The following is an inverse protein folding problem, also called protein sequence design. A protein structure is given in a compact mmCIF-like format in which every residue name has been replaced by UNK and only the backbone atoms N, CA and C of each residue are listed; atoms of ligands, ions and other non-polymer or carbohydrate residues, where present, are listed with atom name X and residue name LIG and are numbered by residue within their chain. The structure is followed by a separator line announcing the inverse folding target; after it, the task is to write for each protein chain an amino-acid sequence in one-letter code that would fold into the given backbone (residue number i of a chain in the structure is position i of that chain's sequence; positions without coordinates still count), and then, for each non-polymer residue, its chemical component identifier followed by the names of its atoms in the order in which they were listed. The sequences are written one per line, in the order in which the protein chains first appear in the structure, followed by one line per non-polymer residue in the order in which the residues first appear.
data_IF_320586717190
#
_entry.id   IF_320586717190
#
_cell.length_a   1.000
_cell.length_b   1.000
_cell.length_c   1.000
_cell.angle_alpha   90.00
_cell.angle_beta   90.00
_cell.angle_gamma   90.00
#
_symmetry.space_group_name_H-M   'P 1'
#
loop_
_entity.id
_entity.type
_entity.pdbx_description
1 polymer ?
#
# COMPACT_ATOMS: atom_id res chain seq x y z
N UNK A 1 4.42 24.03 -37.30
CA UNK A 1 4.96 23.00 -38.45
C UNK A 1 4.72 21.71 -37.38
N UNK A 2 5.57 20.98 -36.87
CA UNK A 2 5.98 19.63 -36.29
C UNK A 2 4.81 19.79 -35.16
N UNK A 3 4.33 20.33 -35.03
CA UNK A 3 3.08 20.10 -33.50
C UNK A 3 2.09 19.11 -34.22
N UNK A 4 1.37 19.53 -35.44
CA UNK A 4 0.38 18.64 -35.84
C UNK A 4 1.11 17.04 -36.61
N UNK A 5 2.38 17.22 -36.81
CA UNK A 5 2.73 15.75 -37.33
C UNK A 5 3.30 14.97 -36.37
N UNK A 6 3.72 15.65 -35.20
CA UNK A 6 3.85 14.88 -33.69
C UNK A 6 2.38 14.13 -33.52
N UNK A 7 1.27 14.88 -33.52
CA UNK A 7 -0.13 14.50 -33.25
C UNK A 7 -0.81 13.42 -33.63
N UNK A 8 0.03 13.41 -35.15
CA UNK A 8 -0.83 12.60 -36.04
C UNK A 8 0.09 11.06 -36.07
N UNK A 9 1.24 11.23 -35.83
CA UNK A 9 2.49 9.93 -35.51
C UNK A 9 2.50 9.10 -34.27
N UNK A 10 2.20 10.45 -33.08
CA UNK A 10 1.70 9.84 -32.09
C UNK A 10 0.16 8.75 -32.08
N UNK A 11 -0.56 9.61 -32.56
CA UNK A 11 -2.07 8.72 -33.22
C UNK A 11 -1.74 7.21 -33.65
N UNK A 12 -1.13 7.43 -34.59
CA UNK A 12 -0.89 6.31 -35.27
C UNK A 12 0.05 5.00 -34.76
N UNK A 13 0.86 5.31 -34.23
CA UNK A 13 1.91 4.51 -33.08
C UNK A 13 1.51 4.06 -32.00
N UNK A 14 0.23 4.97 -31.50
CA UNK A 14 -0.18 4.62 -29.87
C UNK A 14 -0.65 2.77 -30.45
N UNK A 15 -2.13 3.42 -31.75
CA UNK A 15 -2.70 2.03 -32.24
C UNK A 15 -1.68 1.12 -32.92
N UNK A 16 -0.71 1.35 -32.91
CA UNK A 16 0.20 -0.13 -33.64
C UNK A 16 0.98 -0.73 -32.22
N UNK A 17 1.17 0.15 -31.69
CA UNK A 17 1.64 -0.16 -29.98
C UNK A 17 0.92 -1.09 -29.54
N UNK A 18 -0.17 -0.62 -29.25
CA UNK A 18 -1.60 -1.51 -28.96
C UNK A 18 -2.08 -2.58 -29.57
N UNK A 19 -1.36 -2.93 -30.56
CA UNK A 19 -1.83 -3.99 -31.51
C UNK A 19 -1.59 -5.50 -31.41
N UNK A 20 -2.23 -6.00 -31.72
CA UNK A 20 -1.93 -7.79 -31.75
C UNK A 20 0.00 -7.86 -32.86
N UNK A 21 -0.11 -6.90 -33.68
CA UNK A 21 0.58 -7.14 -34.67
C UNK A 21 1.87 -6.18 -33.87
N UNK A 22 2.18 -5.56 -33.05
CA UNK A 22 3.41 -5.27 -32.44
C UNK A 22 4.05 -5.93 -31.36
N UNK A 23 2.88 -7.49 -31.02
CA UNK A 23 3.20 -8.23 -30.03
C UNK A 23 4.25 -9.61 -31.13
N UNK A 24 3.84 -9.78 -32.28
CA UNK A 24 3.97 -10.41 -33.65
C UNK A 24 3.23 -11.95 -33.33
N UNK A 25 2.20 -11.42 -32.46
CA UNK A 25 0.45 -12.60 -32.43
C UNK A 25 -0.37 -12.68 -33.29
N UNK A 26 -0.31 -11.98 -34.63
CA UNK A 26 -1.20 -11.78 -35.22
C UNK A 26 -1.18 -12.61 -36.81
N UNK A 27 -2.03 -12.67 -37.01
CA UNK A 27 -1.85 -13.96 -38.17
C UNK A 27 -2.03 -13.13 -39.41
N UNK A 28 -2.47 -12.00 -39.43
CA UNK A 28 -2.93 -10.82 -40.39
C UNK A 28 -2.65 -9.71 -40.85
N UNK A 29 -2.18 -8.94 -41.54
CA UNK A 29 -1.69 -8.26 -41.88
C UNK A 29 -2.81 -6.62 -42.04
N UNK A 30 -1.94 -5.76 -40.15
CA UNK A 30 -3.24 -5.29 -40.28
C UNK A 30 -2.33 -3.84 -40.61
N UNK A 31 -3.40 -3.27 -41.14
CA UNK A 31 -3.18 -1.79 -41.33
C UNK A 31 -3.51 -0.46 -40.30
N UNK A 32 -2.50 0.30 -39.80
CA UNK A 32 -2.97 1.19 -38.83
C UNK A 32 -3.34 2.68 -39.22
N UNK A 33 -4.71 2.68 -40.03
CA UNK A 33 -5.00 4.26 -40.81
C UNK A 33 -5.85 4.09 -39.13
N UNK A 34 -6.26 5.88 -39.70
CA UNK A 34 -6.86 6.78 -38.77
C UNK A 34 -7.75 7.90 -39.76
N UNK A 35 -8.83 8.16 -39.83
CA UNK A 35 -10.07 9.28 -40.26
C UNK A 35 -9.16 10.54 -39.86
N UNK A 36 -8.73 11.68 -40.51
CA UNK A 36 -8.21 12.61 -39.32
C UNK A 36 -9.17 13.60 -39.15
N UNK A 37 -10.48 13.59 -39.32
CA UNK A 37 -11.66 14.09 -38.57
C UNK A 37 -11.89 13.11 -36.89
N UNK A 38 -11.19 12.66 -37.09
CA UNK A 38 -11.16 11.87 -35.95
C UNK A 38 -9.68 12.37 -34.66
N UNK A 39 -9.14 12.46 -35.22
CA UNK A 39 -8.23 13.08 -35.03
C UNK A 39 -8.32 14.52 -33.92
N UNK A 40 -8.97 15.25 -35.46
CA UNK A 40 -9.39 16.31 -35.59
C UNK A 40 -10.54 16.92 -35.90
N UNK A 41 -11.57 17.06 -34.60
CA UNK A 41 -13.30 17.16 -35.06
C UNK A 41 -13.30 18.22 -35.72
N UNK A 42 -12.82 19.75 -35.78
CA UNK A 42 -12.85 20.53 -36.22
C UNK A 42 -12.10 20.78 -37.94
N UNK A 43 -11.31 20.17 -37.99
CA UNK A 43 -10.62 20.01 -39.59
C UNK A 43 -11.87 19.96 -40.86
N UNK A 44 -13.16 19.55 -40.56
CA UNK A 44 -13.99 19.83 -41.44
C UNK A 44 -15.02 21.39 -41.27
N UNK A 45 -14.45 21.98 -40.78
CA UNK A 45 -15.32 23.59 -40.09
C UNK A 45 -14.59 24.32 -41.04
N UNK A 46 -15.89 25.37 -41.91
CA UNK A 46 -15.23 26.24 -42.54
C UNK A 46 -15.02 27.54 -41.92
N UNK A 47 -15.26 27.66 -40.46
CA UNK A 47 -14.63 28.86 -40.12
C UNK A 47 -13.14 28.47 -39.19
N UNK A 48 -12.69 27.04 -39.44
CA UNK A 48 -11.32 26.94 -39.16
C UNK A 48 -10.20 26.10 -40.06
N UNK A 49 -10.36 27.05 -41.43
CA UNK A 49 -9.72 27.16 -42.39
C UNK A 49 -7.88 26.83 -41.95
N UNK A 50 -7.87 27.39 -41.65
CA UNK A 50 -6.44 27.66 -40.74
C UNK A 50 -5.77 26.44 -40.47
N UNK A 51 -6.86 25.86 -39.36
CA UNK A 51 -6.65 24.45 -39.10
C UNK A 51 -6.37 23.35 -40.05
N UNK A 52 -7.67 23.83 -41.21
CA UNK A 52 -7.13 22.90 -41.91
C UNK A 52 -6.26 22.51 -43.10
N UNK A 53 -5.63 24.12 -43.74
CA UNK A 53 -4.34 24.21 -44.55
C UNK A 53 -2.90 23.42 -43.23
N UNK A 54 -2.86 23.89 -42.08
CA UNK A 54 -2.06 23.17 -41.28
C UNK A 54 -2.09 22.01 -41.50
N UNK A 55 -3.14 21.06 -41.17
CA UNK A 55 -3.02 19.69 -40.89
C UNK A 55 -3.06 19.16 -42.40
N UNK A 56 -3.63 19.67 -43.39
CA UNK A 56 -3.01 19.24 -45.22
C UNK A 56 -1.75 18.90 -45.14
N UNK A 57 -0.79 19.92 -44.87
CA UNK A 57 0.99 20.79 -44.68
C UNK A 57 1.47 19.60 -43.72
N UNK A 58 0.96 19.54 -42.67
CA UNK A 58 2.12 18.40 -41.70
C UNK A 58 1.42 16.82 -42.63
N UNK A 59 0.13 16.85 -43.10
CA UNK A 59 0.15 15.59 -43.76
C UNK A 59 0.87 15.38 -44.88
N UNK A 60 1.54 16.49 -45.38
CA UNK A 60 1.74 15.96 -47.00
C UNK A 60 3.25 16.11 -46.76
N UNK A 61 3.86 17.02 -45.41
CA UNK A 61 5.59 16.68 -44.84
C UNK A 61 5.77 15.23 -44.41
N UNK A 62 4.72 14.29 -43.71
CA UNK A 62 5.07 13.16 -43.62
C UNK A 62 4.95 12.56 -44.63
N UNK A 63 4.04 12.50 -45.22
CA UNK A 63 3.96 11.75 -46.63
C UNK A 63 4.88 11.91 -47.43
N UNK A 64 5.74 12.80 -47.72
CA UNK A 64 7.23 13.04 -48.63
C UNK A 64 8.33 12.63 -47.61
N UNK A 65 8.23 12.43 -46.41
CA UNK A 65 8.92 11.52 -45.29
C UNK A 65 8.46 9.94 -45.36
N UNK A 66 7.78 9.60 -46.14
CA UNK A 66 7.19 8.13 -46.19
C UNK A 66 6.63 7.70 -45.13
N UNK A 67 6.74 8.35 -43.58
CA UNK A 67 6.28 8.22 -42.56
C UNK A 67 4.54 7.40 -42.63
N UNK A 68 4.06 7.97 -43.91
CA UNK A 68 2.45 7.88 -43.46
C UNK A 68 2.28 7.38 -45.14
N UNK A 69 0.91 7.07 -45.72
CA UNK A 69 0.21 7.34 -47.14
C UNK A 69 -1.25 8.27 -46.38
N UNK A 70 -1.31 9.08 -47.31
CA UNK A 70 -2.69 9.37 -47.05
C UNK A 70 -3.70 9.46 -48.39
N UNK A 71 -4.73 9.35 -47.98
CA UNK A 71 -6.25 9.38 -48.59
C UNK A 71 -7.15 10.10 -48.96
N UNK A 72 -6.74 10.94 -50.03
CA UNK A 72 -7.13 13.15 -50.39
C UNK A 72 -9.07 12.17 -51.27
N UNK A 73 -9.65 13.49 -50.99
CA UNK A 73 -10.29 13.34 -51.93
C UNK A 73 -9.91 14.50 -53.23
N UNK A 74 -10.76 14.31 -54.06
CA UNK A 74 -10.49 15.53 -54.93
C UNK A 74 -10.68 17.14 -54.75
N UNK A 75 -11.50 16.98 -53.51
CA UNK A 75 -11.51 18.54 -52.56
C UNK A 75 -10.16 19.28 -52.16
N UNK A 76 -9.37 18.35 -52.25
CA UNK A 76 -7.83 18.37 -51.70
C UNK A 76 -8.29 17.99 -49.63
N UNK A 77 -9.27 17.63 -49.24
CA UNK A 77 -9.48 17.05 -48.15
C UNK A 77 -8.82 16.12 -47.83
N UNK A 78 -8.19 15.22 -46.65
CA UNK A 78 -7.18 14.13 -46.14
C UNK A 78 -8.38 13.73 -45.91
N UNK A 79 -9.22 12.09 -46.00
CA UNK A 79 -9.65 11.25 -45.35
C UNK A 79 -9.47 10.50 -43.99
N UNK A 80 -8.06 9.76 -44.53
CA UNK A 80 -7.46 9.14 -43.68
C UNK A 80 -5.93 9.09 -43.68
N UNK A 81 -5.04 8.70 -42.99
CA UNK A 81 -3.56 8.64 -42.80
C UNK A 81 -3.29 7.12 -42.58
N UNK A 82 -2.28 6.52 -42.85
CA UNK A 82 -2.28 5.29 -42.49
C UNK A 82 -0.19 5.06 -42.31
N UNK A 83 -0.34 4.48 -41.40
CA UNK A 83 1.53 4.33 -40.75
C UNK A 83 1.93 3.63 -41.80
N UNK A 84 3.13 4.06 -41.96
CA UNK A 84 4.37 2.97 -42.78
C UNK A 84 5.20 2.32 -41.88
N UNK A 85 4.74 0.86 -41.93
CA UNK A 85 5.63 0.49 -40.50
C UNK A 85 7.22 0.16 -41.15
N UNK A 86 7.23 0.20 -42.52
CA UNK A 86 8.80 -0.06 -43.13
C UNK A 86 9.62 1.50 -42.76
N UNK A 87 9.34 2.90 -42.52
CA UNK A 87 9.63 3.99 -42.28
C UNK A 87 9.51 4.09 -40.39
N UNK A 88 8.81 2.91 -39.10
CA UNK A 88 8.64 3.50 -38.02
C UNK A 88 9.86 3.68 -37.64
N UNK A 89 10.53 3.45 -37.58
CA UNK A 89 11.77 3.64 -36.69
C UNK A 89 12.51 5.43 -36.72
N UNK A 90 12.14 5.39 -38.08
CA UNK A 90 12.72 7.14 -38.65
C UNK A 90 11.64 7.78 -38.08
N UNK A 91 10.39 7.27 -37.75
CA UNK A 91 9.04 8.24 -37.25
C UNK A 91 9.15 8.53 -36.26
N UNK A 92 9.59 7.14 -35.11
CA UNK A 92 10.02 7.57 -34.02
C UNK A 92 11.51 8.32 -33.08
N UNK A 93 11.96 8.19 -34.27
CA UNK A 93 13.18 10.17 -34.31
C UNK A 93 12.64 10.85 -34.51
N UNK A 94 11.78 10.81 -35.54
CA UNK A 94 11.44 12.11 -35.90
C UNK A 94 10.40 12.91 -35.06
N UNK A 95 9.85 12.21 -34.35
CA UNK A 95 8.71 13.23 -33.46
C UNK A 95 9.93 12.84 -31.61
N UNK A 96 11.01 12.25 -31.53
CA UNK A 96 11.30 12.13 -30.37
C UNK A 96 10.90 10.93 -29.80
N UNK A 97 10.46 10.25 -29.64
CA UNK A 97 9.52 9.14 -28.74
C UNK A 97 10.14 7.89 -28.70
N UNK A 98 11.02 7.34 -27.80
CA UNK A 98 11.40 6.10 -27.58
C UNK A 98 10.50 4.77 -27.70
N UNK A 99 10.61 3.92 -28.74
CA UNK A 99 10.28 2.56 -29.73
C UNK A 99 9.42 1.82 -28.03
N UNK A 100 8.10 1.67 -27.80
CA UNK A 100 7.76 1.02 -26.77
C UNK A 100 9.03 -0.59 -26.59
N UNK A 101 9.23 -1.41 -27.96
CA UNK A 101 9.92 -2.15 -28.17
C UNK A 101 11.23 -1.85 -27.32
N UNK A 102 11.51 -0.69 -26.80
CA UNK A 102 12.99 -0.56 -26.18
C UNK A 102 12.61 -0.66 -24.73
N UNK A 103 11.51 0.26 -24.72
CA UNK A 103 10.98 0.58 -23.25
C UNK A 103 11.08 -0.97 -22.68
N UNK A 104 10.25 -1.67 -23.29
CA UNK A 104 9.70 -3.35 -22.73
C UNK A 104 11.14 -3.97 -22.31
N UNK A 105 12.23 -4.26 -23.18
CA UNK A 105 13.40 -4.96 -23.35
C UNK A 105 14.01 -4.06 -21.83
N UNK A 106 13.99 -2.95 -21.39
CA UNK A 106 14.55 -2.19 -20.31
C UNK A 106 13.74 -2.69 -18.59
N UNK A 107 12.53 -2.77 -19.31
CA UNK A 107 11.83 -3.18 -17.99
C UNK A 107 11.94 -4.66 -18.15
N UNK A 108 12.05 -5.48 -18.85
CA UNK A 108 12.34 -7.09 -18.64
C UNK A 108 14.11 -7.13 -17.97
N UNK A 109 14.52 -6.25 -18.07
CA UNK A 109 16.19 -5.96 -17.69
C UNK A 109 15.62 -5.80 -16.20
N UNK A 110 15.06 -4.95 -15.58
CA UNK A 110 14.84 -4.19 -14.53
C UNK A 110 14.44 -5.09 -13.54
N UNK A 111 13.26 -6.16 -14.04
CA UNK A 111 12.09 -7.15 -13.27
C UNK A 111 12.91 -8.09 -12.88
N UNK A 112 14.04 -8.71 -13.65
CA UNK A 112 14.80 -10.33 -13.69
C UNK A 112 15.82 -9.44 -13.11
N UNK A 113 16.50 -8.58 -12.86
CA UNK A 113 17.29 -8.12 -11.74
C UNK A 113 16.98 -8.29 -10.24
N UNK A 114 15.52 -7.69 -9.98
CA UNK A 114 14.80 -8.09 -8.52
C UNK A 114 13.92 -8.88 -8.31
N UNK A 115 13.71 -9.75 -9.36
CA UNK A 115 13.28 -11.31 -9.24
C UNK A 115 12.94 -12.15 -7.90
N UNK A 116 14.61 -12.43 -7.97
CA UNK A 116 15.12 -12.95 -6.72
C UNK A 116 15.45 -12.62 -5.66
N UNK A 117 15.43 -11.25 -5.22
CA UNK A 117 15.68 -10.59 -3.79
C UNK A 117 14.83 -10.75 -2.84
N UNK A 118 13.48 -11.22 -2.97
CA UNK A 118 12.64 -11.68 -1.75
C UNK A 118 10.80 -11.95 -2.71
N UNK A 119 10.37 -12.84 -1.46
CA UNK A 119 9.43 -13.50 -1.87
C UNK A 119 7.99 -12.80 -2.99
N UNK A 120 8.00 -11.08 -1.87
CA UNK A 120 6.98 -10.35 -2.70
C UNK A 120 7.34 -9.75 -4.04
N UNK A 121 8.94 -9.60 -4.13
CA UNK A 121 9.28 -9.32 -5.58
C UNK A 121 9.38 -10.26 -6.47
N UNK A 122 9.60 -11.73 -6.15
CA UNK A 122 9.61 -12.44 -6.97
C UNK A 122 8.05 -12.82 -7.60
N UNK A 123 7.03 -12.21 -6.69
CA UNK A 123 5.48 -12.72 -7.47
C UNK A 123 5.10 -11.12 -7.66
N UNK A 124 5.54 -10.73 -7.43
CA UNK A 124 5.50 -8.92 -8.33
C UNK A 124 5.78 -9.04 -9.31
N UNK A 125 7.52 -9.20 -10.15
CA UNK A 125 8.10 -8.96 -10.80
C UNK A 125 7.99 -10.30 -11.97
N UNK A 126 7.32 -11.61 -11.65
CA UNK A 126 6.43 -12.81 -12.72
C UNK A 126 5.42 -12.13 -12.69
N UNK A 127 4.74 -11.48 -12.01
CA UNK A 127 3.43 -10.97 -12.79
C UNK A 127 3.76 -9.79 -13.59
N UNK A 128 4.24 -8.96 -13.44
CA UNK A 128 4.78 -7.82 -14.36
C UNK A 128 5.38 -8.18 -15.54
N UNK A 129 6.05 -9.59 -15.74
CA UNK A 129 6.80 -9.98 -16.90
C UNK A 129 5.47 -10.85 -17.94
N UNK A 130 4.75 -11.32 -16.73
CA UNK A 130 3.14 -11.63 -17.94
C UNK A 130 2.34 -10.53 -18.72
N UNK A 131 2.38 -9.71 -18.15
CA UNK A 131 2.16 -8.40 -18.39
C UNK A 131 2.56 -7.90 -19.28
N UNK A 132 3.91 -7.49 -19.28
CA UNK A 132 4.14 -7.01 -20.69
C UNK A 132 4.35 -8.22 -22.01
N UNK A 133 4.31 -9.76 -21.53
CA UNK A 133 4.14 -10.58 -22.79
C UNK A 133 2.59 -10.52 -23.34
N UNK A 134 1.80 -10.08 -22.37
CA UNK A 134 0.12 -9.78 -22.89
C UNK A 134 -0.11 -7.98 -23.57
N UNK A 135 1.64 -7.53 -23.50
CA UNK A 135 1.39 -5.76 -24.40
C UNK A 135 0.85 -4.61 -23.28
N UNK A 136 0.38 -5.75 -21.83
CA UNK A 136 0.17 -4.55 -20.87
C UNK A 136 0.70 -3.97 -20.09
N UNK A 137 0.64 -2.42 -19.97
CA UNK A 137 1.42 -1.56 -19.14
C UNK A 137 2.47 -2.36 -18.05
N UNK A 138 2.75 -2.01 -17.30
CA UNK A 138 3.74 -3.14 -15.71
C UNK A 138 2.97 -1.75 -14.66
N UNK A 139 2.96 -1.95 -14.10
CA UNK A 139 2.06 -1.82 -12.58
C UNK A 139 3.17 -0.52 -11.78
N UNK A 140 3.31 0.42 -11.41
CA UNK A 140 4.04 1.81 -10.51
C UNK A 140 4.83 2.01 -11.35
N UNK A 141 5.14 1.51 -12.84
CA UNK A 141 5.65 2.50 -13.74
C UNK A 141 5.21 3.56 -14.44
N UNK A 142 5.48 4.50 -14.45
CA UNK A 142 5.29 6.14 -15.02
C UNK A 142 5.84 6.95 -15.97
N UNK A 143 6.72 6.01 -16.59
CA UNK A 143 7.61 6.18 -17.30
C UNK A 143 9.22 6.55 -17.18
N UNK A 144 9.18 6.88 -15.98
CA UNK A 144 10.58 7.00 -15.34
C UNK A 144 11.54 5.83 -14.72
N UNK A 145 12.26 5.32 -14.97
CA UNK A 145 13.20 4.37 -15.10
C UNK A 145 14.03 3.98 -13.61
N UNK A 146 14.46 5.14 -13.18
CA UNK A 146 15.22 6.05 -11.94
C UNK A 146 14.41 5.40 -10.74
N UNK A 147 12.82 6.42 -11.12
CA UNK A 147 12.22 5.76 -9.90
C UNK A 147 11.51 4.57 -10.01
N UNK A 148 11.65 4.05 -10.69
CA UNK A 148 11.04 2.59 -10.50
C UNK A 148 11.97 1.87 -10.39
N UNK A 149 13.63 2.02 -10.43
CA UNK A 149 14.26 1.13 -10.18
C UNK A 149 14.50 1.53 -8.22
N UNK A 150 14.40 2.58 -8.43
CA UNK A 150 14.59 2.99 -7.02
C UNK A 150 13.16 2.53 -5.93
N UNK A 151 11.57 2.32 -6.33
CA UNK A 151 10.68 1.57 -5.95
C UNK A 151 11.44 -0.36 -5.44
N UNK A 152 12.11 -0.56 -6.65
CA UNK A 152 12.05 -2.19 -6.45
C UNK A 152 13.73 -2.21 -5.54
N UNK A 153 14.11 -1.11 -5.57
CA UNK A 153 15.39 -1.15 -4.53
C UNK A 153 15.07 -1.51 -3.31
N UNK A 154 14.04 -0.10 -2.89
CA UNK A 154 13.25 0.16 -1.75
C UNK A 154 12.64 -1.18 -1.14
N UNK A 155 11.46 -2.28 -2.05
CA UNK A 155 11.19 -2.95 -1.74
C UNK A 155 12.12 -4.38 -1.49
N UNK A 156 13.38 -4.84 -1.72
CA UNK A 156 14.29 -5.46 -1.77
C UNK A 156 15.19 -5.41 -0.83
N UNK A 157 15.05 -4.04 -0.03
CA UNK A 157 16.07 -3.59 1.03
C UNK A 157 14.81 -3.73 2.73
N UNK A 158 13.87 -3.44 2.40
CA UNK A 158 13.19 -2.93 3.08
C UNK A 158 12.71 -4.59 4.09
N UNK A 159 12.55 -5.53 3.70
CA UNK A 159 12.52 -6.49 4.03
C UNK A 159 13.56 -7.40 5.29
N UNK A 160 14.82 -6.50 4.88
CA UNK A 160 15.58 -6.70 5.81
C UNK A 160 16.22 -6.16 7.03
N UNK A 161 15.62 -5.22 6.52
CA UNK A 161 15.47 -4.12 8.33
C UNK A 161 15.08 -5.27 9.35
N UNK A 162 15.66 -5.24 10.61
CA UNK A 162 15.81 -5.94 11.75
C UNK A 162 15.66 -4.95 12.79
N UNK A 163 15.86 -3.80 12.91
CA UNK A 163 16.06 -3.02 13.96
C UNK A 163 14.96 -1.37 13.43
N UNK A 164 14.31 -0.95 14.48
CA UNK A 164 13.49 0.37 13.73
C UNK A 164 14.20 1.41 13.15
N UNK A 165 13.96 1.96 12.20
CA UNK A 165 15.24 2.76 11.43
C UNK A 165 14.15 3.49 10.72
N UNK A 166 14.78 5.06 10.85
CA UNK A 166 13.62 6.23 9.90
C UNK A 166 13.63 5.91 9.11
N UNK A 167 12.97 6.86 8.59
CA UNK A 167 12.39 6.88 7.09
C UNK A 167 13.32 7.59 6.02
N UNK A 168 14.05 8.33 6.92
CA UNK A 168 15.10 9.14 6.26
C UNK A 168 16.05 8.66 6.12
N UNK A 169 16.59 8.14 7.50
CA UNK A 169 18.04 7.29 7.31
C UNK A 169 17.98 5.83 6.53
N UNK A 170 16.97 5.13 6.23
CA UNK A 170 16.15 4.06 5.00
C UNK A 170 16.63 4.81 3.87
N UNK A 171 16.01 5.70 3.35
CA UNK A 171 16.03 6.69 2.33
C UNK A 171 17.68 6.99 1.70
N UNK A 172 18.39 7.44 2.51
CA UNK A 172 19.75 7.55 2.38
C UNK A 172 20.65 6.50 2.41
N UNK A 173 20.16 5.62 3.07
CA UNK A 173 21.15 4.17 2.96
C UNK A 173 20.87 3.22 1.85
N UNK A 174 19.68 3.57 0.99
CA UNK A 174 19.15 2.82 0.31
C UNK A 174 19.09 3.41 -0.72
N UNK A 175 18.77 4.66 -1.26
CA UNK A 175 18.56 5.47 -1.80
C UNK A 175 19.50 6.78 -2.07
N UNK A 176 20.53 6.83 -1.84
CA UNK A 176 21.62 7.77 -1.49
C UNK A 176 20.63 9.28 -1.02
N UNK A 177 19.66 9.44 -0.68
CA UNK A 177 19.11 10.74 -0.41
C UNK A 177 18.05 10.84 0.21
N UNK A 178 17.57 11.85 1.49
CA UNK A 178 16.72 11.37 2.59
C UNK A 178 15.36 11.92 2.58
N UNK A 179 15.27 12.05 1.51
CA UNK A 179 13.64 12.61 0.61
C UNK A 179 13.25 11.52 -0.74
N UNK A 180 13.69 10.54 -1.22
CA UNK A 180 14.04 9.91 -2.33
C UNK A 180 12.93 8.77 -1.91
N UNK A 181 13.03 8.36 -0.41
CA UNK A 181 11.94 7.47 0.00
C UNK A 181 10.38 7.86 -0.27
N UNK A 182 10.76 9.07 0.13
CA UNK A 182 9.34 9.91 0.77
C UNK A 182 8.24 9.77 -1.05
N UNK A 183 9.08 10.46 -1.83
CA UNK A 183 8.26 10.35 -3.24
C UNK A 183 8.12 9.21 -3.52
N UNK A 184 8.58 7.79 -3.03
CA UNK A 184 7.97 6.86 -3.58
C UNK A 184 7.57 5.92 -2.51
N UNK A 185 7.17 6.22 -1.62
CA UNK A 185 6.73 6.23 -0.42
C UNK A 185 5.52 5.14 -0.74
N UNK A 186 4.18 5.92 -1.43
CA UNK A 186 2.99 5.38 -1.37
C UNK A 186 2.70 3.74 -2.50
N UNK A 187 3.49 4.18 -3.32
CA UNK A 187 4.20 2.70 -4.66
C UNK A 187 4.84 1.58 -3.74
N UNK A 188 5.36 1.97 -3.04
CA UNK A 188 6.38 0.89 -2.28
C UNK A 188 5.10 -0.01 -1.02
N UNK A 189 4.43 1.00 -0.20
CA UNK A 189 3.45 0.65 0.56
C UNK A 189 2.18 -0.61 -0.23
N UNK A 190 1.98 -0.09 -1.81
CA UNK A 190 0.84 -0.12 -2.38
C UNK A 190 2.03 -1.83 -2.73
N UNK A 191 2.77 -1.80 -3.61
CA UNK A 191 3.19 -3.37 -3.62
C UNK A 191 3.63 -3.89 -3.06
N UNK A 192 3.97 -3.70 -1.56
CA UNK A 192 4.09 -4.62 0.00
C UNK A 192 2.79 -5.52 0.12
N UNK A 193 1.70 -4.15 -0.03
CA UNK A 193 0.70 -4.40 0.54
C UNK A 193 -0.35 -5.53 -0.36
N UNK A 194 -0.26 -5.60 -1.71
CA UNK A 194 -0.85 -6.10 -2.80
C UNK A 194 -0.05 -7.56 -2.76
N UNK A 195 1.21 -7.62 -2.62
CA UNK A 195 1.95 -9.03 -3.14
C UNK A 195 2.65 -9.53 -1.88
N UNK A 196 2.71 -8.94 -0.32
CA UNK A 196 3.02 -9.35 0.60
C UNK A 196 1.86 -9.96 1.59
N UNK A 197 1.73 -10.53 2.78
CA UNK A 197 0.49 -10.70 3.73
C UNK A 197 1.01 -9.84 5.11
N UNK A 198 -0.09 -8.62 4.44
CA UNK A 198 0.12 -7.27 5.66
C UNK A 198 -1.43 -7.28 5.99
N UNK A 199 -1.58 -7.24 7.03
CA UNK A 199 -3.37 -7.10 7.47
C UNK A 199 -3.65 -5.93 7.62
N UNK A 200 -2.70 -4.82 7.14
CA UNK A 200 -2.84 -3.22 6.92
C UNK A 200 -1.65 -2.42 6.32
N UNK A 201 -2.47 -1.65 5.59
CA UNK A 201 -1.60 -0.69 4.63
C UNK A 201 -0.93 0.40 5.32
N UNK A 202 -1.70 0.90 6.66
CA UNK A 202 -1.18 2.25 6.98
C UNK A 202 -0.14 1.55 8.19
N UNK A 203 0.09 0.49 8.57
CA UNK A 203 0.84 0.36 9.57
C UNK A 203 2.50 -0.71 9.09
N UNK A 204 1.91 -1.11 7.99
CA UNK A 204 2.91 -1.77 7.25
C UNK A 204 4.17 -1.53 7.28
N UNK A 205 4.79 -0.36 7.05
CA UNK A 205 6.26 -0.14 7.21
C UNK A 205 6.49 -0.01 8.31
N UNK A 206 5.70 0.52 9.44
CA UNK A 206 6.16 0.08 11.04
C UNK A 206 5.97 -1.35 11.51
N UNK A 207 5.56 -2.14 10.96
CA UNK A 207 5.73 -3.36 10.92
C UNK A 207 7.30 -4.18 10.37
N UNK A 208 7.57 -3.37 9.14
CA UNK A 208 8.75 -3.76 8.86
C UNK A 208 9.59 -3.07 9.18
N UNK A 209 9.62 -2.26 10.75
CA UNK A 209 10.58 -1.39 11.09
C UNK A 209 10.97 0.19 10.82
N UNK A 210 10.27 0.30 9.43
CA UNK A 210 10.45 1.68 9.17
C UNK A 210 9.00 2.50 9.79
N UNK A 211 9.99 3.54 10.32
CA UNK A 211 8.98 4.60 11.15
C UNK A 211 9.62 5.91 10.91
N UNK A 212 8.60 7.29 10.94
CA UNK A 212 8.77 8.59 11.07
C UNK A 212 9.42 9.15 11.99
N UNK A 213 9.13 8.94 13.19
CA UNK A 213 9.18 9.58 14.18
C UNK A 213 9.69 8.15 15.08
N UNK A 214 10.55 8.26 16.37
CA UNK A 214 10.68 7.43 17.39
C UNK A 214 9.68 6.95 17.90
N UNK A 215 9.22 5.57 18.08
CA UNK A 215 8.17 4.66 18.46
C UNK A 215 8.26 5.33 19.77
N UNK A 216 6.88 5.02 20.62
CA UNK A 216 6.57 4.93 21.63
C UNK A 216 5.69 4.22 22.73
N UNK A 217 6.39 3.40 23.64
CA UNK A 217 5.05 2.33 24.45
C UNK A 217 4.64 3.61 25.75
N UNK A 218 3.12 3.09 24.98
CA UNK A 218 2.15 4.27 26.04
C UNK A 218 2.26 3.13 27.35
N UNK A 219 2.37 3.63 28.55
CA UNK A 219 1.82 2.10 29.63
C UNK A 219 1.08 2.65 31.20
N UNK A 220 0.52 2.40 31.99
CA UNK A 220 -0.31 2.94 33.44
C UNK A 220 -0.94 1.49 33.90
N UNK A 221 -1.14 2.14 35.05
CA UNK A 221 -1.44 1.33 36.01
C UNK A 221 -0.68 0.76 37.58
N UNK A 222 -1.14 -0.38 37.52
CA UNK A 222 -0.59 -0.82 38.69
C UNK A 222 1.19 -1.88 38.25
N UNK A 223 2.03 -0.66 38.97
CA UNK A 223 3.49 -1.45 38.23
C UNK A 223 4.76 -0.51 38.46
N UNK A 224 6.18 -1.08 38.60
CA UNK A 224 7.38 -0.62 38.40
C UNK A 224 8.30 -0.65 37.48
N UNK A 225 9.11 0.06 37.09
CA UNK A 225 10.05 0.19 35.79
C UNK A 225 11.29 0.31 36.28
N UNK A 226 12.54 -0.95 36.15
CA UNK A 226 13.41 -0.29 36.31
C UNK A 226 14.20 -0.17 35.19
N UNK A 227 15.14 1.08 34.87
CA UNK A 227 15.57 1.48 33.60
C UNK A 227 16.78 1.77 34.37
N UNK A 228 17.97 0.89 33.06
CA UNK A 228 19.63 1.74 33.89
C UNK A 228 19.26 1.32 35.40
N UNK A 229 19.25 0.62 35.93
CA UNK A 229 19.37 0.24 37.59
C UNK A 229 18.06 1.69 38.57
N UNK A 230 17.94 2.03 37.73
CA UNK A 230 16.56 3.14 38.55
C UNK A 230 15.66 2.41 38.84
N UNK A 231 14.43 2.41 39.50
CA UNK A 231 13.62 2.10 39.82
C UNK A 231 12.23 2.96 39.88
N UNK A 232 11.47 3.23 39.21
CA UNK A 232 10.16 4.26 38.60
C UNK A 232 8.68 3.42 39.23
N UNK A 233 8.38 3.62 40.56
CA UNK A 233 7.12 3.20 40.64
C UNK A 233 6.03 4.07 40.43
N UNK A 234 5.22 3.71 39.35
CA UNK A 234 4.00 4.59 38.51
C UNK A 234 2.67 4.13 38.89
N UNK A 235 2.80 2.99 40.34
CA UNK A 235 1.12 2.47 40.87
C UNK A 235 0.59 3.55 41.42
N UNK A 236 0.98 4.81 41.87
CA UNK A 236 0.27 5.71 42.15
C UNK A 236 0.41 7.23 41.64
N UNK A 237 0.91 6.76 40.28
CA UNK A 237 0.64 7.92 39.29
C UNK A 237 -0.35 8.07 38.43
N UNK A 238 -1.14 9.14 38.27
CA UNK A 238 -1.89 9.39 37.64
C UNK A 238 -1.83 9.74 36.04
N UNK A 239 -2.52 9.31 35.21
CA UNK A 239 -2.22 9.31 33.81
C UNK A 239 -1.06 8.34 33.02
N UNK A 240 -1.04 8.65 31.76
CA UNK A 240 -0.26 7.34 31.44
C UNK A 240 1.30 7.87 31.50
N UNK A 241 2.42 6.50 31.05
CA UNK A 241 4.10 7.01 31.06
C UNK A 241 3.73 6.74 29.43
N UNK A 242 5.27 7.23 28.97
CA UNK A 242 5.66 7.28 27.58
C UNK A 242 6.82 6.76 28.04
N UNK A 243 7.47 5.34 27.47
CA UNK A 243 8.99 5.85 27.28
C UNK A 243 9.32 5.02 25.72
N UNK A 244 10.82 5.89 25.05
CA UNK A 244 10.85 5.79 23.87
C UNK A 244 11.36 4.38 23.74
N UNK A 245 11.39 3.97 22.05
CA UNK A 245 11.79 2.90 21.73
C UNK A 245 13.47 2.31 21.92
N UNK A 246 14.19 3.78 22.10
CA UNK A 246 15.70 3.92 22.83
C UNK A 246 15.68 3.58 24.13
N UNK A 247 14.86 4.02 24.36
CA UNK A 247 14.78 3.70 26.32
C UNK A 247 14.38 2.35 26.71
N UNK A 248 13.57 1.95 25.59
CA UNK A 248 13.09 0.30 25.41
C UNK A 248 14.47 -1.06 25.87
N UNK A 249 15.41 -0.37 25.67
CA UNK A 249 16.88 -1.35 25.63
C UNK A 249 17.61 -0.87 26.30
N UNK A 250 17.26 -0.13 27.64
CA UNK A 250 17.36 0.13 28.51
C UNK A 250 16.76 -0.45 29.79
N UNK A 251 15.81 -0.99 29.53
CA UNK A 251 15.02 -1.29 30.69
C UNK A 251 15.34 -2.71 31.39
N UNK A 252 15.60 -3.01 32.49
CA UNK A 252 16.16 -3.96 33.00
C UNK A 252 15.18 -4.72 33.36
N UNK A 253 14.33 -4.05 34.44
CA UNK A 253 12.72 -4.93 34.75
C UNK A 253 11.32 -4.60 34.79
N UNK A 254 10.36 -5.10 34.63
CA UNK A 254 8.82 -4.92 34.59
C UNK A 254 8.43 -5.61 35.45
N UNK A 255 7.59 -5.21 36.57
CA UNK A 255 6.74 -5.71 38.44
C UNK A 255 5.89 -5.08 37.79
N UNK A 256 4.82 -6.18 37.26
CA UNK A 256 3.07 -5.66 37.29
C UNK A 256 2.27 -5.99 39.02
N UNK A 257 2.30 -5.38 39.60
CA UNK A 257 1.52 -5.30 41.03
C UNK A 257 0.28 -5.49 41.08
N UNK A 258 -0.71 -5.73 39.41
CA UNK A 258 -1.96 -6.01 39.80
C UNK A 258 -2.19 -7.28 39.32
N UNK A 259 -3.03 -8.25 38.80
CA UNK A 259 -3.41 -9.27 38.54
C UNK A 259 -3.31 -9.46 37.09
N UNK A 260 -3.83 -8.48 36.50
CA UNK A 260 -3.92 -8.31 34.88
C UNK A 260 -3.03 -7.85 33.98
N UNK A 261 -2.62 -7.95 33.20
CA UNK A 261 -1.83 -7.51 31.87
C UNK A 261 -3.07 -6.80 30.93
N UNK A 262 -3.04 -5.61 30.58
CA UNK A 262 -3.99 -5.99 29.64
C UNK A 262 -3.49 -4.71 28.29
N UNK A 263 -3.46 -5.07 26.77
CA UNK A 263 -3.31 -4.37 26.06
C UNK A 263 -4.66 -3.60 25.38
N UNK A 264 -4.64 -2.38 25.37
CA UNK A 264 -6.10 -1.51 24.68
C UNK A 264 -5.20 -1.09 23.19
N UNK A 265 -6.26 -1.26 22.41
CA UNK A 265 -6.11 -0.96 20.94
C UNK A 265 -5.68 0.51 20.78
N UNK A 266 -7.44 0.83 21.23
CA UNK A 266 -7.80 2.60 21.10
C UNK A 266 -7.16 3.71 22.08
N UNK A 267 -6.56 4.39 21.44
CA UNK A 267 -5.73 5.59 22.33
C UNK A 267 -6.71 6.22 23.33
N UNK A 268 -8.30 6.53 23.15
CA UNK A 268 -9.01 7.52 23.68
C UNK A 268 -9.37 6.39 24.73
N UNK A 269 -10.00 5.11 24.70
CA UNK A 269 -10.24 4.14 25.39
C UNK A 269 -9.05 3.83 26.65
N UNK A 270 -7.86 3.99 26.02
CA UNK A 270 -6.96 3.39 27.17
C UNK A 270 -6.37 4.65 27.79
N UNK A 271 -6.72 5.99 27.29
CA UNK A 271 -6.44 6.76 28.44
C UNK A 271 -7.95 7.15 29.49
N UNK A 272 -9.02 6.71 29.08
CA UNK A 272 -9.87 6.67 29.83
C UNK A 272 -10.60 5.36 30.65
N UNK A 273 -9.42 4.09 30.22
CA UNK A 273 -9.68 2.90 31.13
C UNK A 273 -8.95 2.93 32.88
N UNK A 274 -9.95 2.57 33.73
CA UNK A 274 -9.55 2.82 34.70
C UNK A 274 -8.36 1.50 34.87
N UNK A 275 -7.53 1.59 35.95
CA UNK A 275 -6.35 0.48 36.52
C UNK A 275 -6.13 0.31 37.47
N UNK A 276 -7.50 -0.11 38.00
CA UNK A 276 -6.92 -0.46 39.81
C UNK A 276 -6.37 -1.44 40.20
N UNK A 277 -6.17 -2.25 39.36
CA UNK A 277 -5.88 -4.13 39.23
C UNK A 277 -5.10 -4.62 38.56
N UNK A 278 -4.91 -3.20 37.59
CA UNK A 278 -3.93 -4.10 35.82
C UNK A 278 -3.07 -2.97 35.64
N UNK A 279 -1.75 -3.61 34.96
CA UNK A 279 -1.38 -2.98 33.98
C UNK A 279 -1.56 -2.73 32.44
N UNK A 280 -1.69 -1.67 32.20
CA UNK A 280 -2.59 -1.18 30.76
C UNK A 280 -1.20 -1.26 29.89
N UNK A 281 -1.03 -1.42 28.99
CA UNK A 281 -0.38 -1.23 27.48
C UNK A 281 -0.92 -0.47 26.18
N UNK A 282 -1.18 0.56 26.22
CA UNK A 282 -1.55 1.07 24.52
C UNK A 282 -0.72 0.34 23.28
N UNK A 283 -1.71 -0.36 22.43
CA UNK A 283 -1.34 -1.32 21.51
C UNK A 283 -1.14 0.17 20.15
N UNK A 284 -2.78 0.43 19.96
CA UNK A 284 -2.71 1.39 18.77
C UNK A 284 -2.59 0.45 17.51
N UNK A 285 -3.60 -0.17 17.54
CA UNK A 285 -3.89 -1.13 16.42
C UNK A 285 -2.99 -2.31 15.92
N UNK A 286 -2.31 -2.02 14.70
CA UNK A 286 -0.69 -3.63 14.56
C UNK A 286 0.02 -2.68 14.70
N UNK A 287 1.06 -3.29 15.72
CA UNK A 287 1.38 -3.19 16.81
C UNK A 287 3.16 -3.39 16.04
N UNK A 288 4.42 -2.35 16.68
CA UNK A 288 5.44 -2.48 16.03
C UNK A 288 6.29 -3.14 16.92
N UNK A 289 7.43 -3.75 16.63
CA UNK A 289 8.67 -4.41 17.28
C UNK A 289 9.01 -3.88 18.45
N UNK A 290 9.03 -2.83 18.47
CA UNK A 290 9.07 -1.72 19.65
C UNK A 290 8.28 -2.72 20.66
N UNK A 291 6.99 -2.23 20.84
CA UNK A 291 5.75 -3.01 21.50
C UNK A 291 5.93 -4.17 21.85
N UNK A 292 5.96 -4.89 20.83
CA UNK A 292 6.09 -6.30 20.77
C UNK A 292 7.00 -6.69 22.12
N UNK A 293 8.35 -6.23 22.00
CA UNK A 293 9.55 -6.75 22.76
C UNK A 293 9.12 -6.50 23.88
N UNK A 294 8.51 -4.80 24.36
CA UNK A 294 8.18 -4.50 25.83
C UNK A 294 7.17 -5.83 26.13
N UNK A 295 6.13 -5.79 25.69
CA UNK A 295 4.91 -6.59 25.77
C UNK A 295 5.85 -8.27 26.22
N UNK A 296 6.68 -8.69 25.29
CA UNK A 296 7.63 -10.21 25.30
C UNK A 296 7.98 -9.69 26.94
N UNK A 297 8.97 -8.69 27.16
CA UNK A 297 9.32 -8.49 28.23
C UNK A 297 8.42 -8.78 29.45
N UNK A 298 7.15 -7.48 29.30
CA UNK A 298 6.40 -7.74 30.52
C UNK A 298 6.12 -8.82 30.70
N UNK A 299 6.06 -9.80 30.18
CA UNK A 299 5.39 -11.85 30.45
C UNK A 299 6.40 -12.41 30.06
N UNK A 300 7.90 -12.34 30.07
CA UNK A 300 8.96 -12.96 30.86
C UNK A 300 9.05 -13.12 32.12
N UNK A 301 8.65 -11.27 32.68
CA UNK A 301 8.77 -10.97 34.23
C UNK A 301 7.72 -11.44 35.18
N UNK A 302 6.68 -11.47 34.36
CA UNK A 302 5.30 -11.93 35.10
C UNK A 302 4.28 -12.78 34.45
N UNK A 303 4.72 -14.23 34.18
CA UNK A 303 4.38 -15.17 33.77
C UNK A 303 3.11 -15.66 34.34
N UNK A 304 2.99 -15.37 35.62
CA UNK A 304 1.13 -16.10 36.57
C UNK A 304 0.38 -14.79 36.49
N UNK A 305 0.36 -13.71 35.72
CA UNK A 305 -0.62 -12.79 35.15
C UNK A 305 -1.83 -12.95 34.50
N UNK A 306 -2.99 -12.45 34.62
CA UNK A 306 -3.46 -12.51 33.42
C UNK A 306 -3.85 -12.25 32.07
N UNK A 307 -3.46 -12.09 31.07
CA UNK A 307 -3.13 -11.52 29.86
C UNK A 307 -4.43 -11.37 29.03
N UNK A 308 -5.41 -9.93 28.71
CA UNK A 308 -6.22 -9.32 28.42
C UNK A 308 -5.98 -8.26 27.37
N UNK A 309 -6.72 -9.03 26.07
CA UNK A 309 -6.74 -7.72 25.18
C UNK A 309 -7.85 -7.38 25.13
N UNK A 310 -8.13 -5.82 24.86
CA UNK A 310 -9.33 -5.28 24.62
C UNK A 310 -8.95 -4.57 23.33
N UNK A 311 -9.70 -4.36 22.21
CA UNK A 311 -9.90 -4.46 20.94
C UNK A 311 -11.31 -3.63 20.17
N UNK A 312 -11.87 -3.26 19.27
CA UNK A 312 -12.84 -3.24 18.27
C UNK A 312 -13.54 -4.68 18.45
N UNK A 313 -15.07 -4.41 18.19
CA UNK A 313 -15.76 -5.61 18.23
C UNK A 313 -16.16 -6.02 16.46
N UNK A 314 -15.33 -5.94 15.93
CA UNK A 314 -14.92 -5.98 13.90
C UNK A 314 -14.30 -6.82 14.06
N UNK A 315 -13.76 -6.94 11.98
CA UNK A 315 -12.53 -7.88 11.42
C UNK A 315 -11.37 -7.45 12.03
N UNK A 316 -10.98 -5.82 12.06
CA UNK A 316 -9.96 -5.61 12.49
C UNK A 316 -9.08 -6.11 13.68
N UNK A 317 -10.38 -5.86 14.99
CA UNK A 317 -9.92 -6.17 15.97
C UNK A 317 -9.33 -7.37 16.63
N UNK A 318 -10.43 -8.62 16.09
CA UNK A 318 -9.89 -10.33 16.02
C UNK A 318 -8.84 -9.83 15.19
N UNK A 319 -8.35 -9.73 13.60
CA UNK A 319 -7.25 -9.94 13.50
C UNK A 319 -5.96 -9.47 14.04
N UNK A 320 -5.96 -8.62 14.48
CA UNK A 320 -5.14 -7.79 16.09
C UNK A 320 -4.69 -8.87 16.80
N UNK A 321 -6.04 -9.08 17.55
CA UNK A 321 -6.13 -9.94 18.72
C UNK A 321 -5.16 -11.05 18.21
N UNK A 322 -5.51 -11.60 17.28
CA UNK A 322 -4.58 -12.85 16.57
C UNK A 322 -3.37 -12.64 16.36
N UNK A 323 -2.72 -11.34 15.37
CA UNK A 323 -1.46 -11.30 15.25
C UNK A 323 -0.67 -11.09 16.42
N UNK A 324 -1.51 -10.17 17.15
CA UNK A 324 -1.05 -9.96 18.80
C UNK A 324 -0.27 -11.61 19.42
N UNK A 325 -1.19 -12.39 19.20
CA UNK A 325 -0.99 -13.99 20.12
C UNK A 325 0.16 -14.61 19.25
N UNK A 326 -0.08 -14.43 17.42
CA UNK A 326 1.12 -15.01 16.92
C UNK A 326 2.55 -14.56 16.94
N UNK A 327 2.55 -13.15 17.34
CA UNK A 327 3.92 -12.37 17.18
C UNK A 327 4.58 -12.45 18.54
N UNK A 328 3.87 -12.22 19.66
CA UNK A 328 4.00 -12.32 21.19
C UNK A 328 4.41 -13.83 21.88
N UNK A 329 3.26 -15.23 21.34
CA UNK A 329 3.74 -16.44 22.11
C UNK A 329 2.39 -16.28 23.30
N UNK A 330 1.99 -15.27 23.19
CA UNK A 330 1.35 -15.24 24.61
C UNK A 330 -0.20 -15.11 24.24
N UNK A 331 -0.78 -16.45 24.99
CA UNK A 331 -2.36 -16.62 24.89
C UNK A 331 -3.55 -15.10 25.93
N UNK A 332 -3.34 -14.03 25.12
CA UNK A 332 -3.78 -12.87 25.24
C UNK A 332 -5.48 -13.39 25.21
N UNK A 333 -6.46 -13.16 26.28
CA UNK A 333 -8.00 -13.27 26.14
C UNK A 333 -8.41 -12.48 25.77
N UNK A 334 -9.56 -12.53 25.04
CA UNK A 334 -10.12 -11.23 24.84
C UNK A 334 -10.91 -10.77 25.69
N UNK A 335 -11.33 -9.34 25.69
CA UNK A 335 -11.74 -8.55 27.06
C UNK A 335 -12.59 -7.85 26.27
N UNK A 336 -14.01 -7.88 26.65
CA UNK A 336 -15.04 -7.34 26.39
C UNK A 336 -15.63 -7.37 24.58
N UNK A 337 -14.90 -8.31 24.27
CA UNK A 337 -15.04 -8.55 22.32
C UNK A 337 -16.13 -9.55 22.80
N UNK A 338 -17.35 -10.02 22.84
CA UNK A 338 -18.28 -10.58 22.98
C UNK A 338 -19.46 -10.61 22.29
N UNK A 339 -20.42 -11.16 23.03
CA UNK A 339 -22.24 -10.83 22.08
C UNK A 339 -22.65 -10.45 23.68
N UNK A 340 -22.40 -10.28 24.81
CA UNK A 340 -22.74 -9.39 26.11
C UNK A 340 -22.45 -8.22 26.02
N UNK A 341 -21.39 -8.03 25.69
CA UNK A 341 -20.89 -6.25 25.38
C UNK A 341 -21.40 -6.09 23.93
N UNK A 342 -22.04 -7.10 22.72
CA UNK A 342 -23.04 -5.84 21.49
C UNK A 342 -24.23 -6.01 22.00
N UNK A 343 -24.65 -6.97 22.81
CA UNK A 343 -26.34 -6.58 23.44
C UNK A 343 -26.38 -5.43 24.06
N UNK A 344 -25.30 -4.84 25.21
CA UNK A 344 -25.70 -3.84 25.91
C UNK A 344 -25.00 -2.87 25.02
N UNK A 345 -24.63 -2.45 23.82
CA UNK A 345 -24.36 -1.26 23.32
C UNK A 345 -24.99 -1.08 21.97
N UNK A 346 -25.97 -2.19 21.27
CA UNK A 346 -27.09 -2.04 20.39
C UNK A 346 -26.86 -0.96 19.47
N UNK A 347 -27.32 0.05 20.34
CA UNK A 347 -27.35 1.85 19.64
C UNK A 347 -26.27 2.20 19.18
N UNK A 348 -25.50 1.73 19.46
CA UNK A 348 -23.95 2.40 19.48
C UNK A 348 -23.15 1.86 18.01
N UNK A 349 -23.87 0.70 17.91
CA UNK A 349 -23.05 -0.31 16.70
C UNK A 349 -23.27 0.29 15.17
N UNK A 350 -22.40 0.00 14.23
CA UNK A 350 -22.54 0.28 12.70
C UNK A 350 -23.02 -0.78 12.49
N UNK A 351 -23.24 -0.30 10.62
CA UNK A 351 -23.37 -1.60 9.99
C UNK A 351 -21.83 -2.07 9.65
N UNK A 352 -22.07 -3.09 9.17
CA UNK A 352 -21.14 -4.10 8.35
C UNK A 352 -20.94 -3.99 7.06
N UNK A 353 -19.53 -3.57 6.20
CA UNK A 353 -19.48 -3.76 5.14
C UNK A 353 -19.46 -4.62 4.04
N UNK A 354 -19.64 -4.67 2.97
CA UNK A 354 -18.96 -5.99 2.45
C UNK A 354 -17.91 -6.70 2.28
N UNK A 355 -16.40 -5.48 2.66
CA UNK A 355 -15.06 -6.10 3.23
C UNK A 355 -15.28 -6.63 4.75
N UNK A 356 -16.10 -5.95 5.73
CA UNK A 356 -16.44 -6.69 7.00
C UNK A 356 -16.95 -8.61 6.90
N UNK A 357 -17.80 -7.71 6.11
CA UNK A 357 -18.04 -9.43 6.37
C UNK A 357 -17.24 -10.34 5.50
N UNK A 358 -16.57 -10.34 4.25
CA UNK A 358 -15.74 -11.40 3.75
C UNK A 358 -14.39 -11.42 4.61
N UNK A 359 -14.12 -10.71 5.66
CA UNK A 359 -13.12 -10.68 6.45
C UNK A 359 -13.84 -11.98 7.66
N UNK A 360 -14.67 -11.19 8.10
CA UNK A 360 -15.55 -11.97 9.12
C UNK A 360 -15.80 -13.37 9.10
N UNK A 361 -15.92 -14.12 7.17
CA UNK A 361 -16.61 -14.90 7.45
C UNK A 361 -15.20 -16.23 7.57
N UNK A 362 -13.73 -15.59 7.39
CA UNK A 362 -12.59 -16.35 7.71
C UNK A 362 -12.47 -16.57 8.77
N UNK A 363 -12.98 -16.11 10.17
CA UNK A 363 -13.19 -16.19 11.47
C UNK A 363 -13.87 -17.11 12.00
N UNK A 364 -15.03 -17.31 11.21
CA UNK A 364 -16.49 -17.99 11.94
C UNK A 364 -15.93 -19.41 12.38
N UNK A 365 -14.89 -20.31 12.16
CA UNK A 365 -14.44 -20.71 12.67
C UNK A 365 -13.77 -20.86 14.04
N UNK A 366 -13.37 -19.95 14.60
CA UNK A 366 -12.26 -19.25 15.59
C UNK A 366 -13.06 -19.26 17.16
N UNK A 367 -12.49 -19.30 18.01
CA UNK A 367 -13.38 -18.80 19.11
C UNK A 367 -14.02 -17.47 19.05
N UNK A 368 -14.22 -17.08 18.11
CA UNK A 368 -14.67 -15.69 17.93
C UNK A 368 -16.03 -15.91 17.47
N UNK A 369 -16.71 -17.04 16.72
CA UNK A 369 -17.76 -18.02 16.28
C UNK A 369 -18.64 -17.08 16.05
N UNK A 370 -19.50 -17.30 17.77
CA UNK A 370 -20.74 -16.87 18.36
C UNK A 370 -20.59 -15.44 18.01
N UNK A 371 -19.53 -14.65 18.59
CA UNK A 371 -19.68 -13.52 18.36
C UNK A 371 -19.92 -12.84 16.92
N UNK A 372 -19.06 -13.40 15.92
CA UNK A 372 -19.13 -13.39 14.68
C UNK A 372 -20.56 -13.58 13.82
N UNK A 373 -21.29 -14.85 14.46
CA UNK A 373 -22.74 -14.98 13.78
C UNK A 373 -23.29 -14.27 14.40
N UNK A 374 -23.51 -13.49 15.49
CA UNK A 374 -23.98 -12.36 15.85
C UNK A 374 -24.10 -10.75 15.16
N UNK A 375 -22.51 -10.62 14.80
CA UNK A 375 -22.53 -9.73 14.04
C UNK A 375 -23.26 -9.95 12.64
N UNK A 376 -22.92 -11.10 12.22
CA UNK A 376 -24.07 -11.18 10.89
C UNK A 376 -25.50 -11.29 10.89
N UNK A 377 -25.81 -11.76 11.89
CA UNK A 377 -27.71 -11.99 12.22
C UNK A 377 -27.86 -10.81 12.41
N UNK A 378 -27.59 -9.23 13.14
CA UNK A 378 -28.29 -8.04 13.44
C UNK A 378 -26.93 -7.13 12.42
N UNK A 379 -26.48 -7.53 11.46
CA UNK A 379 -25.76 -6.62 10.85
C UNK A 379 -24.95 -5.67 11.67
N UNK A 380 -24.26 -5.86 12.19
CA UNK A 380 -23.59 -4.66 13.20
C UNK A 380 -22.41 -5.48 13.60
N UNK A 381 -21.25 -4.04 14.26
CA UNK A 381 -19.99 -4.12 14.39
C UNK A 381 -20.17 -3.11 15.76
N UNK A 382 -18.79 -2.78 16.62
CA UNK A 382 -18.98 -1.58 17.66
C UNK A 382 -17.58 -1.72 17.44
N UNK A 383 -17.02 -0.11 17.67
CA UNK A 383 -15.98 0.31 17.75
C UNK A 383 -15.76 0.96 19.61
N UNK A 384 -14.18 0.57 19.96
CA UNK A 384 -14.31 0.34 21.04
C UNK A 384 -14.79 1.78 21.97
N UNK A 385 -14.43 2.96 21.31
CA UNK A 385 -14.56 4.23 22.26
C UNK A 385 -16.34 4.37 22.03
N UNK A 386 -17.12 3.43 21.32
CA UNK A 386 -18.54 3.72 21.50
C UNK A 386 -18.83 3.10 22.53
N UNK A 387 -18.42 2.08 23.91
CA UNK A 387 -18.94 1.28 24.68
C UNK A 387 -18.52 2.80 26.26
N UNK A 388 -19.47 2.38 27.17
CA UNK A 388 -19.69 2.70 28.21
C UNK A 388 -18.32 2.69 29.09
N UNK A 389 -17.25 3.75 28.83
CA UNK A 389 -15.54 3.58 29.41
C UNK A 389 -16.06 3.49 30.86
N UNK A 390 -16.97 4.28 32.03
CA UNK A 390 -16.88 4.34 32.91
C UNK A 390 -17.51 3.04 33.94
N UNK A 391 -18.13 2.04 33.40
CA UNK A 391 -18.13 0.76 33.58
C UNK A 391 -17.29 -0.23 33.15
N UNK A 392 -16.52 0.36 32.87
CA UNK A 392 -15.24 -0.86 32.11
C UNK A 392 -13.81 -0.67 32.68
N UNK A 393 -13.49 -1.03 33.86
CA UNK A 393 -12.38 -1.18 34.59
C UNK A 393 -11.90 -2.12 35.25
N UNK A 394 -10.28 -2.66 35.52
CA UNK A 394 -10.06 -3.92 35.78
C UNK A 394 -9.12 -3.17 37.19
#
# INVERSE_FOLDING_TARGET
MIKYEKQILNFLIDKYESSKSFIGTNQVHQSFTCKVAQMFPKYKDDAEYELFCAINEAVDTLVAQGFVTAKKLKSGVVQSVTLSLDAINEAYEYIGRIPKSDIVVDLKKILLLYKDCNVILSAYCSRQLERLAENKSVESFDGDFDIYQSILKAVSKITEVKNETFERDFSIQVLGDSKAFEKIRSKVVSLLYEYGDFPDKETLLADLNIVKNPGHVYFKGKGKLTVGGQQIDFSQMFGDMAISSDMLKSVDDVTVLGDVVITIENLTTFNAFNCENSFAIYLGGYHNTSRRNFIKKVYKQNPDKQYLHFGDIDAGGFYILQHLRNKTGIAFAPYCMDVKTLKANLQYTKKLTENDKKRLSTLVGTEFGETIEFMFKNNCKLEQEAMDLMEIGI
#
